data_IF_646932197130
#
_entry.id   IF_646932197130
#
_cell.length_a   1.000
_cell.length_b   1.000
_cell.length_c   1.000
_cell.angle_alpha   90.00
_cell.angle_beta   90.00
_cell.angle_gamma   90.00
#
_symmetry.space_group_name_H-M   'P 1'
#
loop_
_entity.id
_entity.type
_entity.pdbx_description
1 polymer ?
#
# COMPACT_ATOMS: atom_id res chain seq x y z
N UNK A 1 49.47 -44.60 15.13
CA UNK A 1 48.45 -44.83 13.38
C UNK A 1 46.91 -44.39 14.03
N UNK A 2 46.27 -43.48 13.38
CA UNK A 2 45.16 -42.74 14.24
C UNK A 2 44.02 -43.62 13.75
N UNK A 3 42.92 -44.22 14.28
CA UNK A 3 41.80 -44.66 13.97
C UNK A 3 40.65 -43.62 13.98
N UNK A 4 40.47 -42.45 13.10
CA UNK A 4 38.98 -41.95 12.82
C UNK A 4 38.88 -41.45 11.49
N UNK A 5 38.06 -42.60 10.54
CA UNK A 5 37.30 -42.01 9.69
C UNK A 5 35.92 -42.11 9.39
N UNK A 6 35.15 -43.16 10.28
CA UNK A 6 34.30 -43.77 10.79
C UNK A 6 32.97 -42.82 12.11
N UNK A 7 33.86 -41.78 12.94
CA UNK A 7 32.66 -40.95 12.83
C UNK A 7 32.13 -40.31 12.37
N UNK A 8 33.07 -39.78 11.69
CA UNK A 8 32.29 -38.74 10.52
C UNK A 8 31.31 -38.86 9.53
N UNK A 9 31.71 -39.60 9.21
CA UNK A 9 30.60 -40.50 8.67
C UNK A 9 29.00 -40.73 9.01
N UNK A 10 29.12 -41.38 10.17
CA UNK A 10 28.17 -41.31 10.88
C UNK A 10 27.36 -40.10 11.24
N UNK A 11 27.95 -39.20 12.07
CA UNK A 11 27.09 -38.03 11.74
C UNK A 11 26.79 -36.86 10.70
N UNK A 12 27.68 -37.52 9.49
CA UNK A 12 27.09 -36.85 8.22
C UNK A 12 25.92 -37.38 7.27
N UNK A 13 25.78 -38.87 7.67
CA UNK A 13 24.44 -39.42 7.50
C UNK A 13 23.03 -38.92 7.97
N UNK A 14 23.72 -38.70 9.82
CA UNK A 14 22.35 -38.18 10.25
C UNK A 14 22.14 -36.89 10.37
N UNK A 15 22.80 -35.88 9.23
CA UNK A 15 22.42 -34.69 9.21
C UNK A 15 21.78 -34.60 7.83
N UNK A 16 22.29 -35.71 6.98
CA UNK A 16 21.49 -35.73 5.56
C UNK A 16 19.78 -36.66 5.22
N UNK A 17 20.03 -37.38 6.94
CA UNK A 17 18.45 -37.80 7.12
C UNK A 17 18.06 -36.49 7.86
N UNK A 18 18.48 -35.79 8.84
CA UNK A 18 17.86 -34.54 9.37
C UNK A 18 17.17 -33.94 8.21
N UNK A 19 18.42 -33.16 7.60
CA UNK A 19 17.92 -32.46 6.38
C UNK A 19 16.57 -32.70 5.08
N UNK A 20 16.80 -34.04 5.15
CA UNK A 20 15.45 -35.04 4.44
C UNK A 20 13.85 -35.36 4.87
N UNK A 21 14.05 -35.41 6.72
CA UNK A 21 13.24 -35.44 7.28
C UNK A 21 12.31 -34.15 8.02
N UNK A 22 12.80 -32.66 7.25
CA UNK A 22 12.63 -31.53 7.51
C UNK A 22 11.51 -31.82 6.61
N UNK A 23 9.96 -31.21 6.69
CA UNK A 23 8.58 -31.24 6.19
C UNK A 23 9.09 -30.42 4.85
N UNK A 24 9.13 -30.14 3.51
CA UNK A 24 9.15 -28.75 2.98
C UNK A 24 8.16 -27.97 3.55
N UNK A 25 8.74 -26.84 3.70
CA UNK A 25 7.88 -25.92 4.05
C UNK A 25 7.05 -25.11 2.43
N UNK A 26 6.02 -26.02 2.47
CA UNK A 26 5.00 -25.62 1.79
C UNK A 26 4.42 -24.39 1.58
N UNK A 27 5.26 -23.40 1.81
CA UNK A 27 4.76 -21.52 1.52
C UNK A 27 4.01 -21.88 0.40
N UNK A 28 2.20 -21.92 0.35
CA UNK A 28 2.03 -21.85 -1.00
C UNK A 28 2.19 -20.76 -1.89
N UNK A 29 2.71 -20.65 -2.92
CA UNK A 29 2.71 -19.69 -4.11
C UNK A 29 1.81 -18.33 -4.07
N UNK A 30 0.85 -18.90 -3.47
CA UNK A 30 -0.10 -17.66 -3.48
C UNK A 30 0.07 -16.42 -2.32
N UNK A 31 0.61 -16.77 -0.83
CA UNK A 31 0.65 -16.19 0.18
C UNK A 31 1.83 -15.24 -0.16
N UNK A 32 3.15 -16.07 -0.56
CA UNK A 32 4.32 -14.96 -1.84
C UNK A 32 3.66 -14.13 -2.28
N UNK A 33 2.97 -13.97 -3.11
CA UNK A 33 2.20 -13.19 -4.04
C UNK A 33 1.68 -11.93 -3.82
N UNK A 34 0.83 -12.47 -2.65
CA UNK A 34 -0.10 -11.72 -1.58
C UNK A 34 1.01 -11.06 -0.99
N UNK A 35 1.71 -11.08 -0.20
CA UNK A 35 2.34 -10.69 0.92
C UNK A 35 3.37 -9.59 0.12
N UNK A 36 4.45 -10.17 -0.87
CA UNK A 36 4.72 -9.09 -2.17
C UNK A 36 4.11 -8.09 -2.77
N UNK A 37 3.28 -8.22 -2.93
CA UNK A 37 2.53 -7.14 -3.32
C UNK A 37 2.03 -5.95 -2.48
N UNK A 38 1.46 -6.51 -1.26
CA UNK A 38 1.24 -5.59 -0.06
C UNK A 38 2.69 -4.80 0.71
N UNK A 39 3.36 -5.23 0.52
CA UNK A 39 4.58 -5.77 1.39
C UNK A 39 5.58 -4.02 0.73
N UNK A 40 5.16 -3.78 -0.17
CA UNK A 40 5.57 -2.44 -1.21
C UNK A 40 4.52 -1.40 -1.20
N UNK A 41 3.46 -1.81 -1.22
CA UNK A 41 2.39 -0.55 -0.99
C UNK A 41 1.61 -0.02 -0.26
N UNK A 42 2.31 -0.29 1.38
CA UNK A 42 1.43 -0.02 2.50
C UNK A 42 2.09 0.93 3.69
N UNK A 43 1.85 1.99 4.24
CA UNK A 43 2.68 2.56 5.45
C UNK A 43 3.22 1.04 6.40
N UNK A 44 4.71 1.08 6.67
CA UNK A 44 4.58 0.66 7.71
C UNK A 44 3.96 0.44 9.09
N UNK A 45 3.71 -0.80 9.26
CA UNK A 45 3.10 -1.50 10.66
C UNK A 45 3.07 -0.18 11.95
N UNK A 46 4.88 -0.35 12.09
CA UNK A 46 4.87 0.59 13.47
C UNK A 46 5.88 1.94 13.45
N UNK A 47 5.05 2.91 13.52
CA UNK A 47 5.17 4.27 13.48
C UNK A 47 6.56 4.88 13.63
N UNK A 48 7.58 3.65 14.24
CA UNK A 48 8.53 4.26 14.63
C UNK A 48 9.64 3.81 13.16
N UNK A 49 9.24 3.00 12.36
CA UNK A 49 9.69 2.67 10.96
C UNK A 49 9.26 3.89 10.33
N UNK A 50 7.66 4.10 10.24
CA UNK A 50 7.69 5.32 9.40
C UNK A 50 8.36 6.37 9.66
N UNK A 51 8.78 6.70 10.76
CA UNK A 51 9.72 8.09 11.01
C UNK A 51 10.76 7.68 10.98
N UNK A 52 11.29 6.88 10.43
CA UNK A 52 12.60 6.62 9.86
C UNK A 52 13.16 6.25 8.78
N UNK A 53 11.96 5.95 7.78
CA UNK A 53 11.32 6.07 6.69
C UNK A 53 11.64 7.45 6.22
N UNK A 54 11.00 8.36 6.77
CA UNK A 54 10.89 9.83 6.80
C UNK A 54 12.21 10.59 7.01
N UNK A 55 13.25 10.46 8.13
CA UNK A 55 14.08 10.21 8.31
C UNK A 55 15.23 10.55 7.06
N UNK A 56 15.12 9.21 6.53
CA UNK A 56 16.27 8.90 6.02
C UNK A 56 15.49 9.43 4.11
N UNK A 57 14.73 9.15 3.64
CA UNK A 57 14.37 10.40 2.60
C UNK A 57 14.53 11.76 2.71
N UNK A 58 14.48 12.75 3.64
CA UNK A 58 15.22 14.22 3.97
C UNK A 58 16.22 14.36 3.87
N UNK A 59 17.12 13.00 3.99
CA UNK A 59 18.87 13.23 4.38
C UNK A 59 18.98 13.01 2.95
N UNK A 60 17.98 12.35 1.90
CA UNK A 60 19.06 11.94 0.84
C UNK A 60 19.44 10.52 0.55
N UNK A 61 18.85 10.21 1.20
CA UNK A 61 19.43 8.16 1.80
C UNK A 61 18.45 7.67 0.94
N UNK A 62 18.61 7.40 -0.16
CA UNK A 62 17.79 6.92 -1.16
C UNK A 62 18.13 5.14 -0.91
N UNK A 63 17.25 3.87 -0.37
CA UNK A 63 17.23 2.86 -1.04
C UNK A 63 18.69 2.16 -1.03
N UNK A 64 19.44 2.65 0.51
CA UNK A 64 20.84 1.97 0.80
C UNK A 64 20.01 0.66 1.91
N UNK A 65 19.07 -0.35 1.51
CA UNK A 65 19.21 -1.76 2.09
C UNK A 65 18.76 -1.43 3.64
N UNK A 66 17.12 -1.23 3.39
CA UNK A 66 16.59 -1.64 4.86
C UNK A 66 17.19 -3.15 4.93
N UNK A 67 18.26 -3.52 4.95
CA UNK A 67 18.42 -5.09 4.98
C UNK A 67 18.72 -5.09 6.62
N UNK A 68 18.15 -4.75 7.79
CA UNK A 68 18.19 -4.78 9.37
C UNK A 68 19.45 -4.22 10.01
N UNK A 69 20.60 -3.89 9.16
CA UNK A 69 21.67 -2.88 9.44
C UNK A 69 21.37 -1.99 9.40
N UNK A 70 20.51 -0.39 10.04
CA UNK A 70 20.50 0.10 10.51
C UNK A 70 22.01 0.85 11.05
N UNK A 71 23.32 0.90 9.95
CA UNK A 71 24.33 1.97 10.00
C UNK A 71 23.55 3.35 10.05
N UNK A 72 23.18 3.79 11.08
CA UNK A 72 22.53 5.04 11.39
C UNK A 72 23.20 6.19 11.21
N UNK A 73 23.12 6.82 10.03
CA UNK A 73 24.16 7.94 10.24
C UNK A 73 23.98 9.05 11.61
N UNK A 74 25.31 9.46 12.10
CA UNK A 74 25.41 10.22 13.33
C UNK A 74 24.02 11.60 13.61
N UNK A 75 23.70 11.62 12.25
CA UNK A 75 22.81 12.63 12.33
C UNK A 75 21.07 12.24 12.29
N UNK A 76 20.83 10.85 12.19
CA UNK A 76 19.07 10.48 12.21
C UNK A 76 19.68 9.68 13.99
N UNK A 77 20.51 9.13 14.27
CA UNK A 77 20.93 8.55 15.70
C UNK A 77 20.21 9.54 16.73
N UNK A 78 20.81 11.16 16.51
CA UNK A 78 20.72 12.26 17.15
C UNK A 78 18.79 12.57 17.61
N UNK A 79 18.56 12.89 16.41
CA UNK A 79 17.06 13.23 16.50
C UNK A 79 16.23 11.86 17.17
N UNK A 80 16.76 10.74 16.80
CA UNK A 80 15.65 9.72 17.50
C UNK A 80 16.42 9.21 19.35
N UNK A 81 17.26 9.68 19.61
CA UNK A 81 17.57 9.31 20.93
C UNK A 81 16.78 8.81 21.96
N UNK A 82 15.36 9.14 21.81
CA UNK A 82 14.60 8.21 22.91
C UNK A 82 13.98 6.48 22.48
N UNK A 83 14.45 6.24 20.94
CA UNK A 83 14.20 5.22 20.54
C UNK A 83 15.59 4.28 20.38
N UNK A 84 16.76 4.39 20.82
CA UNK A 84 17.87 4.16 21.28
C UNK A 84 17.57 2.53 22.00
N UNK A 85 16.53 2.62 22.82
CA UNK A 85 16.18 1.42 23.67
C UNK A 85 15.64 0.19 22.44
N UNK A 86 15.32 0.65 21.83
CA UNK A 86 14.51 0.01 20.52
C UNK A 86 15.66 -1.10 20.06
N UNK A 87 16.62 -0.81 19.94
CA UNK A 87 17.80 -1.28 19.61
C UNK A 87 18.78 -2.66 20.01
N UNK A 88 19.04 -3.36 19.14
CA UNK A 88 19.94 -4.42 19.98
C UNK A 88 21.68 -4.18 19.83
N UNK A 89 22.12 -4.12 20.66
CA UNK A 89 23.49 -3.90 20.68
C UNK A 89 24.32 -3.99 19.48
N UNK A 90 23.78 -4.77 18.14
CA UNK A 90 24.22 -5.41 16.87
C UNK A 90 23.39 -4.21 15.80
N UNK A 91 22.81 -3.00 16.48
CA UNK A 91 22.22 -1.95 15.52
C UNK A 91 20.55 -2.48 15.17
N UNK A 92 20.43 -3.70 15.19
CA UNK A 92 19.11 -4.21 14.95
C UNK A 92 18.13 -4.17 16.12
N UNK A 93 17.02 -3.82 15.20
CA UNK A 93 15.48 -3.54 15.66
C UNK A 93 15.08 -4.68 17.05
N UNK A 94 14.74 -4.50 18.16
CA UNK A 94 14.04 -5.26 18.98
C UNK A 94 12.98 -5.69 18.61
N UNK A 95 12.22 -5.94 17.41
CA UNK A 95 11.18 -6.21 17.14
C UNK A 95 10.17 -7.20 18.16
N UNK A 96 10.53 -7.96 18.91
CA UNK A 96 9.42 -8.46 19.82
C UNK A 96 8.98 -7.39 20.87
N UNK A 97 10.12 -6.65 21.23
CA UNK A 97 10.04 -5.11 22.09
C UNK A 97 8.94 -4.35 21.52
N UNK A 98 9.48 -4.23 20.10
CA UNK A 98 8.38 -3.23 19.55
C UNK A 98 6.90 -3.73 19.66
N UNK A 99 6.74 -4.92 19.22
CA UNK A 99 5.10 -5.81 18.84
C UNK A 99 4.87 -5.75 20.50
N UNK A 100 5.49 -6.04 21.20
CA UNK A 100 4.83 -5.56 23.06
C UNK A 100 4.33 -4.50 23.56
N UNK A 101 5.08 -3.55 22.94
CA UNK A 101 4.63 -1.70 23.49
C UNK A 101 3.55 -1.59 22.46
N UNK A 102 3.62 -2.14 21.52
CA UNK A 102 2.61 -1.69 20.48
C UNK A 102 1.24 -2.31 20.70
N UNK A 103 1.26 -3.45 21.53
CA UNK A 103 0.31 -4.04 21.67
C UNK A 103 -1.29 -3.26 22.14
N UNK A 104 -0.96 -3.09 23.48
CA UNK A 104 -1.57 -2.15 23.90
C UNK A 104 -2.17 -1.13 23.58
N UNK A 105 -1.42 -0.50 22.20
CA UNK A 105 -2.53 0.81 21.54
C UNK A 105 -3.07 0.39 20.44
N UNK A 106 -3.11 -0.84 19.98
CA UNK A 106 -3.90 -1.66 19.10
C UNK A 106 -5.02 -2.12 19.77
N UNK A 107 -5.25 -2.39 21.06
CA UNK A 107 -6.31 -2.94 22.09
C UNK A 107 -7.09 -1.89 22.19
N UNK A 108 -8.06 -1.05 21.55
CA UNK A 108 -8.51 0.31 21.93
C UNK A 108 -10.00 0.26 22.39
N UNK A 109 -10.69 -0.87 21.85
CA UNK A 109 -12.37 -0.71 21.60
C UNK A 109 -12.84 -1.93 21.29
N UNK A 110 -13.77 -3.27 21.66
CA UNK A 110 -13.60 -3.25 23.58
C UNK A 110 -11.57 -3.45 23.89
N UNK A 111 -11.59 -3.15 25.34
CA UNK A 111 -10.07 -3.14 25.45
C UNK A 111 -9.77 -4.45 26.15
N UNK A 112 -10.33 -5.41 25.04
CA UNK A 112 -10.40 -6.81 25.86
C UNK A 112 -8.77 -8.08 26.15
N UNK A 113 -7.94 -7.53 25.57
CA UNK A 113 -6.89 -8.05 25.20
C UNK A 113 -6.51 -9.03 24.45
N UNK A 114 -7.60 -8.34 23.29
CA UNK A 114 -7.43 -9.10 21.66
C UNK A 114 -7.63 -7.91 21.03
N UNK A 115 -6.66 -7.92 19.46
CA UNK A 115 -6.63 -7.12 18.71
C UNK A 115 -7.65 -7.48 17.40
N UNK A 116 -8.89 -7.10 17.48
CA UNK A 116 -9.75 -7.26 16.21
C UNK A 116 -9.37 -7.14 14.71
N UNK A 117 -10.18 -7.08 13.56
CA UNK A 117 -9.96 -6.99 12.36
C UNK A 117 -10.24 -5.13 12.55
N UNK A 118 -11.45 -4.66 13.00
CA UNK A 118 -11.43 -3.17 12.84
C UNK A 118 -10.37 -2.07 13.56
N UNK A 119 -9.95 -2.66 15.17
CA UNK A 119 -8.57 -2.46 15.36
C UNK A 119 -7.34 -2.10 14.57
N UNK A 120 -7.21 -3.36 13.93
CA UNK A 120 -5.90 -3.46 13.10
C UNK A 120 -6.22 -2.69 11.94
N UNK A 121 -7.26 -3.00 11.26
CA UNK A 121 -7.61 -1.71 9.99
C UNK A 121 -7.19 -0.03 10.51
N UNK A 122 -7.76 -0.11 11.45
CA UNK A 122 -7.66 1.40 12.58
C UNK A 122 -6.83 1.76 12.34
N UNK A 123 -5.82 0.70 13.16
CA UNK A 123 -4.26 0.76 13.65
C UNK A 123 -3.44 1.46 11.89
N UNK A 124 -3.60 0.52 10.73
CA UNK A 124 -3.05 0.54 9.62
C UNK A 124 -3.24 1.56 8.69
N UNK A 125 -4.75 2.07 8.66
CA UNK A 125 -5.14 3.43 7.82
C UNK A 125 -4.52 4.67 8.67
N UNK A 126 -4.49 4.43 9.97
CA UNK A 126 -4.02 5.38 10.71
C UNK A 126 -2.50 5.76 10.09
N UNK A 127 -1.75 4.81 10.19
CA UNK A 127 -0.24 4.89 9.56
C UNK A 127 -0.24 5.24 7.80
N UNK A 128 -1.27 4.55 7.20
CA UNK A 128 -1.38 5.06 5.67
C UNK A 128 -1.60 6.83 5.59
N UNK A 129 -2.45 6.95 6.22
CA UNK A 129 -3.03 8.28 6.43
C UNK A 129 -2.13 9.36 7.04
N UNK A 130 -1.19 9.30 8.17
CA UNK A 130 -0.25 10.01 8.14
C UNK A 130 1.25 10.14 7.02
N UNK A 131 1.39 8.86 6.55
CA UNK A 131 2.42 8.89 5.22
C UNK A 131 1.17 9.54 4.28
N UNK A 132 0.54 9.64 3.87
CA UNK A 132 -0.07 10.89 2.95
C UNK A 132 -0.35 11.91 2.78
N UNK A 133 -0.16 12.36 4.17
CA UNK A 133 -0.41 13.56 5.06
C UNK A 133 1.24 14.31 4.90
N UNK A 134 2.39 13.64 5.46
CA UNK A 134 3.19 13.56 5.24
C UNK A 134 4.32 13.84 3.59
N UNK A 135 3.56 13.23 2.63
CA UNK A 135 3.98 13.30 1.22
C UNK A 135 3.10 14.77 0.90
N UNK A 136 1.74 14.89 0.93
CA UNK A 136 1.32 15.91 0.40
C UNK A 136 1.87 17.29 1.07
N UNK A 137 2.52 17.42 2.54
CA UNK A 137 2.83 18.44 2.98
C UNK A 137 3.99 18.80 2.55
N UNK A 138 4.88 17.97 2.30
CA UNK A 138 6.01 17.99 1.53
C UNK A 138 5.74 18.03 -0.19
N UNK A 139 5.16 17.86 -0.90
CA UNK A 139 5.00 18.94 -1.91
C UNK A 139 4.24 20.34 -1.83
N UNK A 140 3.50 20.39 -1.04
CA UNK A 140 3.11 22.46 -0.53
C UNK A 140 4.31 22.78 -0.16
N UNK A 141 5.12 22.25 0.31
CA UNK A 141 6.75 22.84 0.57
C UNK A 141 7.69 23.00 -0.15
N UNK A 142 7.08 22.49 -1.30
CA UNK A 142 8.14 22.50 -2.42
C UNK A 142 7.72 23.13 -3.32
N UNK A 143 6.42 22.74 -3.67
CA UNK A 143 5.62 24.01 -4.88
C UNK A 143 4.82 24.97 -4.15
N UNK A 144 4.67 25.71 -2.91
CA UNK A 144 4.37 27.06 -2.57
C UNK A 144 5.50 27.76 -2.87
N UNK A 145 5.70 28.50 -3.84
CA UNK A 145 6.74 29.62 -4.14
C UNK A 145 6.40 30.95 -3.27
N UNK A 146 5.49 31.41 -3.65
CA UNK A 146 4.84 32.71 -2.63
C UNK A 146 4.40 32.74 -1.22
N UNK A 147 4.79 31.48 -0.25
CA UNK A 147 4.76 31.24 0.99
C UNK A 147 3.44 31.38 1.55
N UNK A 148 2.37 31.52 0.93
CA UNK A 148 0.77 31.50 1.17
C UNK A 148 0.09 30.07 2.20
N UNK A 149 0.48 28.95 1.94
CA UNK A 149 0.08 27.59 2.46
C UNK A 149 -0.98 27.36 1.69
N UNK A 150 -0.63 27.16 0.29
CA UNK A 150 -1.98 26.97 -0.61
C UNK A 150 -1.20 26.94 -2.01
N UNK A 151 -2.01 26.34 -3.17
CA UNK A 151 -1.01 25.85 -3.84
C UNK A 151 -2.24 26.58 -5.25
N UNK A 152 -1.94 27.79 -5.84
CA UNK A 152 -2.70 27.63 -7.16
C UNK A 152 -2.60 26.72 -8.01
N UNK A 153 -3.40 26.46 -9.08
CA UNK A 153 -3.52 25.52 -10.55
C UNK A 153 -1.72 25.70 -10.98
N UNK A 154 -1.09 26.92 -11.01
CA UNK A 154 0.51 27.18 -12.29
C UNK A 154 1.34 26.64 -11.02
N UNK A 155 1.33 26.16 -9.73
CA UNK A 155 2.46 25.59 -8.37
C UNK A 155 2.32 24.09 -8.22
N UNK A 156 0.65 23.93 -8.70
CA UNK A 156 0.44 22.72 -9.08
C UNK A 156 1.44 21.96 -10.46
N UNK A 157 1.20 22.71 -11.39
CA UNK A 157 1.37 22.22 -12.44
C UNK A 157 2.80 21.99 -12.58
N UNK A 158 3.32 20.69 -13.10
CA UNK A 158 4.62 20.35 -13.27
C UNK A 158 5.67 21.77 -14.19
N UNK A 159 7.34 22.20 -13.92
CA UNK A 159 7.37 23.69 -14.66
C UNK A 159 8.03 23.30 -16.36
N UNK A 160 7.47 21.87 -16.38
CA UNK A 160 7.24 21.55 -17.75
C UNK A 160 5.68 21.97 -18.92
N UNK A 161 4.95 21.90 -17.72
CA UNK A 161 3.35 22.42 -17.85
C UNK A 161 3.39 23.80 -17.98
N UNK A 162 3.94 24.29 -17.08
CA UNK A 162 3.66 25.20 -16.41
C UNK A 162 4.70 26.35 -18.27
N UNK A 163 5.29 25.57 -18.76
CA UNK A 163 6.56 26.73 -19.94
C UNK A 163 5.03 26.18 -21.35
N UNK A 164 4.29 24.67 -20.95
CA UNK A 164 3.69 24.52 -22.00
C UNK A 164 2.27 24.96 -22.50
N UNK A 165 1.77 26.40 -21.61
CA UNK A 165 1.04 26.94 -21.46
C UNK A 165 1.07 27.95 -22.65
N UNK A 166 2.61 28.40 -23.00
CA UNK A 166 3.00 28.82 -24.04
C UNK A 166 3.01 28.28 -25.67
N UNK A 167 2.75 26.63 -25.64
CA UNK A 167 2.89 26.32 -27.09
C UNK A 167 2.58 24.60 -27.46
N UNK A 168 2.70 23.69 -26.83
CA UNK A 168 2.57 22.28 -27.11
C UNK A 168 1.71 21.58 -26.04
N UNK A 169 0.48 21.59 -25.38
CA UNK A 169 0.11 20.26 -25.19
C UNK A 169 -1.43 20.29 -26.22
N UNK A 170 -1.99 18.85 -26.03
CA UNK A 170 -2.95 18.32 -26.85
C UNK A 170 -4.22 19.30 -25.57
N UNK A 171 -5.29 19.76 -26.32
CA UNK A 171 -6.02 20.62 -25.60
C UNK A 171 -6.66 19.88 -24.73
N UNK A 172 -6.50 18.83 -24.82
CA UNK A 172 -7.94 17.80 -23.85
C UNK A 172 -6.94 17.54 -22.67
N UNK A 173 -5.37 17.12 -22.55
CA UNK A 173 -4.64 17.33 -21.35
C UNK A 173 -4.63 18.68 -20.18
N UNK A 174 -4.73 19.54 -20.65
CA UNK A 174 -4.68 20.62 -19.88
C UNK A 174 -6.16 21.23 -19.15
N UNK A 175 -7.11 20.81 -20.16
CA UNK A 175 -8.79 20.23 -19.60
C UNK A 175 -8.75 19.53 -18.29
N UNK A 176 -8.66 18.27 -18.57
CA UNK A 176 -8.52 17.20 -17.44
C UNK A 176 -7.58 17.98 -16.23
N UNK A 177 -6.65 18.53 -16.27
CA UNK A 177 -5.87 18.98 -15.18
C UNK A 177 -6.73 19.64 -14.39
N UNK A 178 -6.68 20.80 -15.21
CA UNK A 178 -7.77 22.18 -14.29
C UNK A 178 -9.37 21.80 -14.10
N UNK A 179 -9.74 20.54 -14.49
CA UNK A 179 -10.99 20.18 -14.06
C UNK A 179 -10.92 19.23 -12.61
N UNK A 180 -9.69 17.84 -12.82
CA UNK A 180 -9.24 17.93 -11.41
C UNK A 180 -8.94 18.62 -10.06
N UNK A 181 -8.46 19.88 -10.83
CA UNK A 181 -7.82 21.36 -9.56
C UNK A 181 -9.39 21.37 -9.19
N UNK A 182 -9.88 22.05 -9.96
CA UNK A 182 -12.07 22.16 -9.69
C UNK A 182 -12.52 21.45 -9.14
N UNK A 183 -12.29 20.37 -8.90
CA UNK A 183 -12.54 19.14 -8.14
C UNK A 183 -11.98 18.84 -6.63
N UNK A 184 -11.04 19.25 -6.46
CA UNK A 184 -10.27 19.07 -5.33
C UNK A 184 -10.26 20.60 -4.34
N UNK A 185 -10.55 21.81 -5.56
CA UNK A 185 -10.68 22.92 -4.53
C UNK A 185 -12.17 23.40 -4.02
N UNK A 186 -12.65 22.56 -3.12
CA UNK A 186 -14.05 22.49 -2.20
C UNK A 186 -14.31 23.69 -2.34
N UNK A 187 -13.64 24.77 -1.60
CA UNK A 187 -14.27 26.47 -1.57
C UNK A 187 -14.83 26.98 -2.74
N UNK A 188 -13.74 26.31 -3.36
CA UNK A 188 -14.20 27.30 -5.00
C UNK A 188 -12.67 28.56 -4.92
N UNK A 189 -12.59 28.64 -4.13
CA UNK A 189 -11.46 30.06 -3.74
C UNK A 189 -10.01 30.02 -4.78
N UNK A 190 -10.26 29.32 -5.53
CA UNK A 190 -9.08 28.98 -7.07
C UNK A 190 -7.36 28.34 -6.35
N UNK A 191 -7.28 28.31 -5.19
CA UNK A 191 -6.50 27.54 -4.15
C UNK A 191 -6.43 26.34 -3.54
N UNK A 192 -5.49 25.33 -3.17
CA UNK A 192 -5.86 24.49 -2.47
C UNK A 192 -4.92 24.25 -1.61
N UNK A 193 -5.70 24.38 -0.49
CA UNK A 193 -4.98 24.33 0.87
C UNK A 193 -4.59 23.24 1.15
N UNK A 194 -4.29 22.60 2.22
CA UNK A 194 -3.16 21.34 2.64
C UNK A 194 -4.64 20.07 2.24
N UNK A 195 -5.59 20.87 3.31
CA UNK A 195 -6.42 18.89 2.37
C UNK A 195 -6.50 18.63 1.12
N UNK A 196 -7.25 19.96 0.75
CA UNK A 196 -7.29 19.66 -0.95
C UNK A 196 -6.32 19.46 -1.66
N UNK A 197 -5.19 19.30 -1.48
CA UNK A 197 -4.17 19.09 -1.96
C UNK A 197 -3.94 17.63 -1.83
N UNK A 198 -4.12 17.02 -0.84
CA UNK A 198 -4.49 15.94 -0.39
C UNK A 198 -5.01 14.92 -1.42
N UNK A 199 -6.49 15.85 -1.44
CA UNK A 199 -7.38 14.81 -2.41
C UNK A 199 -6.99 14.90 -4.17
N UNK A 200 -6.14 16.27 -4.58
CA UNK A 200 -5.60 16.23 -5.44
C UNK A 200 -4.77 15.77 -6.04
N UNK A 201 -3.79 15.14 -4.84
CA UNK A 201 -2.64 14.29 -5.17
C UNK A 201 -3.03 12.45 -5.03
N UNK A 202 -4.22 12.42 -4.23
CA UNK A 202 -4.42 10.97 -3.60
C UNK A 202 -5.96 10.73 -4.22
N UNK A 203 -6.24 10.84 -5.61
CA UNK A 203 -7.62 10.63 -5.69
C UNK A 203 -8.53 9.74 -5.53
N UNK A 204 -7.95 8.42 -4.85
CA UNK A 204 -8.02 6.82 -4.78
C UNK A 204 -8.53 7.03 -2.82
N UNK A 205 -7.84 7.83 -2.48
CA UNK A 205 -8.04 7.71 -1.02
C UNK A 205 -8.75 8.94 -0.34
N UNK A 206 -9.32 10.01 -1.57
CA UNK A 206 -10.39 10.68 -1.20
C UNK A 206 -11.97 10.52 -0.27
N UNK A 207 -12.45 11.36 0.37
CA UNK A 207 -13.08 11.18 0.88
C UNK A 207 -14.42 11.70 -0.20
N UNK A 208 -14.06 12.29 -1.18
CA UNK A 208 -14.90 13.26 -2.17
C UNK A 208 -15.44 12.30 -3.14
N UNK A 209 -17.00 12.23 -3.18
CA UNK A 209 -17.34 11.43 -4.15
C UNK A 209 -17.39 12.16 -5.52
N UNK A 210 -17.12 13.35 -6.04
CA UNK A 210 -17.02 13.87 -7.01
C UNK A 210 -15.61 13.92 -7.49
N UNK A 211 -14.48 13.57 -6.94
CA UNK A 211 -13.25 13.52 -6.99
C UNK A 211 -13.35 11.88 -7.35
N UNK A 212 -13.76 10.98 -7.10
CA UNK A 212 -13.69 9.19 -6.92
C UNK A 212 -14.33 9.54 -8.77
N UNK A 213 -15.70 10.11 -8.87
CA UNK A 213 -16.91 10.37 -9.94
C UNK A 213 -15.92 11.09 -11.66
N UNK A 214 -15.00 11.64 -11.16
CA UNK A 214 -14.29 12.16 -12.01
C UNK A 214 -12.99 11.19 -12.30
N UNK A 215 -12.39 10.47 -11.46
CA UNK A 215 -11.05 9.70 -11.63
C UNK A 215 -11.89 8.41 -12.44
N UNK A 216 -12.76 8.04 -11.75
CA UNK A 216 -13.71 6.45 -12.53
C UNK A 216 -13.78 6.94 -13.91
N UNK A 217 -13.98 7.89 -14.59
CA UNK A 217 -14.78 8.65 -15.73
C UNK A 217 -13.88 8.86 -16.55
N UNK A 218 -12.02 9.25 -16.09
CA UNK A 218 -10.80 8.72 -16.98
C UNK A 218 -10.39 7.50 -17.20
N UNK A 219 -10.72 6.95 -16.09
CA UNK A 219 -10.47 5.22 -16.38
C UNK A 219 -11.35 4.29 -17.33
N UNK A 220 -12.32 5.04 -16.77
CA UNK A 220 -13.51 4.47 -18.19
C UNK A 220 -12.83 4.54 -19.37
N UNK A 221 -13.11 5.75 -19.81
CA UNK A 221 -12.64 6.79 -20.92
C UNK A 221 -11.42 5.35 -21.55
N UNK A 222 -10.25 5.58 -20.86
CA UNK A 222 -9.41 4.45 -21.21
C UNK A 222 -9.91 3.05 -21.53
N UNK A 223 -10.67 2.28 -20.99
CA UNK A 223 -10.98 0.67 -21.21
C UNK A 223 -12.13 1.01 -22.64
N UNK A 224 -13.26 2.30 -22.68
CA UNK A 224 -14.08 2.70 -23.45
C UNK A 224 -13.39 2.52 -24.94
N UNK A 225 -13.57 1.32 -25.63
CA UNK A 225 -12.96 1.15 -26.92
C UNK A 225 -13.75 1.66 -28.05
N UNK A 226 -14.91 1.65 -28.03
CA UNK A 226 -16.29 1.65 -29.29
C UNK A 226 -16.24 3.70 -28.70
N UNK A 227 -16.08 4.45 -28.01
CA UNK A 227 -16.20 5.52 -27.50
C UNK A 227 -17.41 5.85 -26.91
N UNK A 228 -18.14 5.26 -26.36
CA UNK A 228 -19.65 5.82 -26.14
C UNK A 228 -19.82 6.67 -24.88
N UNK A 229 -18.52 6.10 -24.01
CA UNK A 229 -18.88 6.79 -22.92
C UNK A 229 -19.10 6.03 -21.59
N UNK A 230 -19.21 4.77 -22.01
CA UNK A 230 -20.00 3.84 -21.05
C UNK A 230 -18.83 2.23 -21.13
N UNK A 231 -19.10 1.89 -20.15
CA UNK A 231 -18.01 -0.34 -20.54
C UNK A 231 -19.07 -0.93 -21.15
N UNK A 232 -19.68 -1.48 -22.38
CA UNK A 232 -20.17 -2.84 -22.57
C UNK A 232 -19.34 -3.83 -21.78
N UNK A 233 -19.75 -5.35 -21.79
CA UNK A 233 -19.59 -6.12 -21.07
C UNK A 233 -18.03 -6.34 -21.62
N UNK A 234 -18.00 -6.82 -23.19
CA UNK A 234 -16.86 -7.05 -23.12
C UNK A 234 -15.69 -6.41 -22.87
N UNK A 235 -15.95 -4.98 -23.11
CA UNK A 235 -14.97 -3.84 -21.95
C UNK A 235 -14.73 -4.38 -20.65
N UNK A 236 -15.77 -4.57 -20.13
CA UNK A 236 -15.66 -4.58 -18.59
C UNK A 236 -14.28 -6.11 -18.16
N UNK A 237 -15.08 -7.12 -18.90
CA UNK A 237 -14.31 -8.10 -18.64
C UNK A 237 -12.90 -8.48 -18.62
N UNK A 238 -12.67 -7.69 -20.35
CA UNK A 238 -11.53 -7.49 -20.58
C UNK A 238 -10.12 -6.96 -20.13
N UNK A 239 -10.85 -5.41 -19.55
CA UNK A 239 -10.26 -4.95 -18.90
C UNK A 239 -10.76 -4.58 -16.95
N UNK A 240 -11.85 -4.18 -16.67
CA UNK A 240 -12.01 -3.59 -15.14
C UNK A 240 -12.00 -4.85 -14.74
N UNK A 241 -12.97 -5.58 -14.98
CA UNK A 241 -12.69 -7.27 -14.42
C UNK A 241 -11.52 -8.24 -13.91
N UNK A 242 -10.68 -7.79 -14.69
CA UNK A 242 -9.17 -8.10 -14.42
C UNK A 242 -9.04 -7.69 -13.15
N UNK A 243 -8.78 -6.21 -13.18
CA UNK A 243 -8.38 -5.78 -12.39
C UNK A 243 -8.92 -6.10 -10.83
N UNK A 244 -10.02 -5.88 -10.99
CA UNK A 244 -10.91 -6.53 -10.06
C UNK A 244 -10.52 -7.59 -9.14
N UNK A 245 -10.37 -8.68 -9.94
CA UNK A 245 -10.64 -10.01 -9.67
C UNK A 245 -8.96 -10.11 -8.87
N UNK A 246 -7.98 -9.49 -9.20
CA UNK A 246 -6.53 -9.02 -8.38
C UNK A 246 -7.20 -9.10 -7.27
N UNK A 247 -7.89 -8.04 -7.21
CA UNK A 247 -8.45 -7.39 -5.77
C UNK A 247 -9.05 -7.80 -4.81
N UNK A 248 -10.28 -8.74 -5.83
CA UNK A 248 -11.08 -9.27 -4.93
C UNK A 248 -10.62 -10.29 -3.73
N UNK A 249 -9.42 -10.89 -4.30
CA UNK A 249 -9.26 -12.54 -3.63
C UNK A 249 -8.70 -11.82 -2.45
N UNK A 250 -8.75 -10.51 -2.15
CA UNK A 250 -8.12 -10.14 -0.20
C UNK A 250 -10.15 -10.02 0.61
N UNK A 251 -11.10 -9.73 -0.35
CA UNK A 251 -12.46 -9.92 0.36
C UNK A 251 -13.18 -11.04 0.30
N UNK A 252 -12.33 -12.04 -0.70
CA UNK A 252 -13.79 -13.32 -0.38
C UNK A 252 -12.33 -14.19 -0.17
N UNK A 253 -11.27 -14.32 0.65
CA UNK A 253 -10.59 -15.05 1.30
C UNK A 253 -10.14 -15.91 0.22
N UNK A 254 -10.42 -15.49 -1.52
CA UNK A 254 -9.65 -16.68 -2.60
C UNK A 254 -10.48 -17.54 -2.61
N UNK A 255 -11.82 -17.19 -2.22
CA UNK A 255 -13.11 -17.93 -2.51
C UNK A 255 -14.06 -17.54 -2.95
N UNK A 256 -14.81 -18.51 -3.78
CA UNK A 256 -16.24 -17.52 -4.78
C UNK A 256 -16.03 -16.11 -4.74
N UNK A 257 -14.83 -15.62 -5.79
CA UNK A 257 -14.74 -14.26 -6.61
C UNK A 257 -15.98 -14.63 -7.85
N UNK A 258 -17.56 -13.51 -7.78
CA UNK A 258 -18.45 -13.70 -8.46
C UNK A 258 -17.82 -13.49 -10.22
N UNK A 259 -18.36 -14.70 -10.85
CA UNK A 259 -17.74 -14.34 -12.21
C UNK A 259 -18.13 -13.03 -13.16
N UNK A 260 -17.19 -12.68 -14.00
CA UNK A 260 -17.55 -11.41 -14.32
C UNK A 260 -18.88 -11.33 -15.38
N UNK A 261 -20.02 -12.17 -15.28
CA UNK A 261 -21.41 -12.11 -15.77
C UNK A 261 -22.34 -11.41 -14.74
N UNK A 262 -21.91 -12.36 -13.74
CA UNK A 262 -22.56 -12.27 -11.99
C UNK A 262 -22.28 -10.65 -11.57
N UNK A 263 -20.51 -9.89 -11.71
CA UNK A 263 -20.70 -9.10 -11.49
C UNK A 263 -20.90 -8.26 -11.84
N UNK A 264 -21.13 -8.24 -13.18
CA UNK A 264 -21.77 -6.61 -14.70
C UNK A 264 -22.99 -6.97 -13.92
N UNK A 265 -23.60 -7.63 -14.23
CA UNK A 265 -25.19 -7.69 -13.85
C UNK A 265 -25.62 -7.35 -12.18
N UNK A 266 -25.02 -7.49 -11.72
CA UNK A 266 -24.82 -6.51 -9.55
C UNK A 266 -24.75 -4.65 -10.35
N UNK A 267 -23.70 -4.81 -11.21
CA UNK A 267 -23.35 -3.61 -11.00
C UNK A 267 -24.46 -2.83 -12.54
N UNK A 268 -24.87 -3.58 -13.67
CA UNK A 268 -25.97 -2.61 -14.11
C UNK A 268 -27.39 -2.71 -14.11
N UNK A 269 -27.63 -1.66 -12.89
CA UNK A 269 -28.70 -1.49 -12.56
C UNK A 269 -29.63 -0.91 -13.00
N UNK A 270 -29.94 -0.64 -14.13
CA UNK A 270 -30.53 0.04 -15.34
C UNK A 270 -30.85 -0.97 -16.06
N UNK A 271 -30.33 -1.99 -16.52
CA UNK A 271 -30.41 -3.01 -17.46
C UNK A 271 -30.28 -3.24 -18.81
N UNK A 272 -29.43 -2.03 -19.53
CA UNK A 272 -29.37 -1.29 -20.53
C UNK A 272 -27.98 -2.10 -21.02
N UNK A 273 -27.39 -2.71 -20.57
CA UNK A 273 -25.87 -3.42 -21.01
C UNK A 273 -25.17 -2.86 -20.76
N UNK A 274 -24.87 -1.37 -20.12
CA UNK A 274 -23.72 -0.48 -20.75
C UNK A 274 -23.33 0.28 -18.81
N UNK A 275 -22.03 -0.26 -18.80
CA UNK A 275 -21.66 0.19 -17.36
C UNK A 275 -21.69 1.66 -17.31
N UNK A 276 -22.00 3.06 -16.57
CA UNK A 276 -22.29 4.08 -16.32
C UNK A 276 -20.77 4.35 -15.35
N UNK A 277 -20.34 5.82 -15.04
CA UNK A 277 -19.56 5.78 -14.14
C UNK A 277 -20.24 5.49 -12.93
N UNK A 278 -21.43 5.67 -12.55
CA UNK A 278 -21.84 5.59 -11.08
C UNK A 278 -22.38 4.32 -11.08
N UNK A 279 -22.33 3.19 -11.83
CA UNK A 279 -22.86 1.84 -11.71
C UNK A 279 -21.73 1.40 -11.23
N UNK A 280 -20.64 2.55 -11.72
CA UNK A 280 -18.90 1.51 -11.43
C UNK A 280 -18.28 2.27 -10.56
N UNK A 281 -19.12 2.99 -9.57
CA UNK A 281 -18.53 3.64 -8.61
C UNK A 281 -18.63 2.88 -6.93
N UNK A 282 -19.54 1.78 -7.47
CA UNK A 282 -19.15 0.61 -6.04
C UNK A 282 -17.98 -0.01 -6.13
N UNK A 283 -17.35 -0.16 -6.70
CA UNK A 283 -16.16 -1.06 -7.23
C UNK A 283 -14.77 -0.12 -7.16
N UNK A 284 -14.87 0.95 -7.02
CA UNK A 284 -14.18 1.69 -7.17
C UNK A 284 -12.47 1.77 -6.72
N UNK A 285 -12.51 1.26 -4.99
CA UNK A 285 -11.08 0.67 -4.22
C UNK A 285 -10.81 -0.74 -4.80
N UNK A 286 -11.69 -1.50 -5.55
CA UNK A 286 -11.31 -2.76 -5.81
C UNK A 286 -10.65 -2.47 -6.96
N UNK A 287 -10.85 -1.47 -7.92
CA UNK A 287 -10.62 -1.53 -8.77
C UNK A 287 -9.33 -0.49 -8.98
N UNK A 288 -9.21 0.32 -8.22
CA UNK A 288 -7.70 1.21 -8.12
C UNK A 288 -7.75 1.58 -6.56
N UNK A 289 -7.67 0.86 -5.85
CA UNK A 289 -6.82 0.69 -4.44
C UNK A 289 -5.96 1.66 -4.14
N UNK A 290 -6.09 2.37 -3.22
CA UNK A 290 -5.48 3.81 -2.77
C UNK A 290 -4.49 3.37 -1.23
N UNK A 291 -3.81 3.59 -0.82
CA UNK A 291 -2.92 3.18 0.15
C UNK A 291 -4.11 3.19 1.75
N UNK A 292 -5.01 3.68 1.62
CA UNK A 292 -6.20 3.13 2.53
C UNK A 292 -6.33 1.58 2.63
N UNK A 293 -6.52 1.70 0.90
CA UNK A 293 -7.67 0.43 0.54
C UNK A 293 -6.29 -0.92 0.68
N UNK A 294 -5.01 -0.81 0.58
CA UNK A 294 -4.35 -1.50 0.73
C UNK A 294 -3.92 -1.78 2.23
N UNK A 295 -3.81 -0.25 3.20
CA UNK A 295 -3.89 -0.41 4.25
C UNK A 295 -4.87 -1.64 4.83
N UNK A 296 -5.92 -1.44 4.49
CA UNK A 296 -7.43 -2.39 4.73
C UNK A 296 -6.71 -3.96 4.53
N UNK A 297 -6.49 -4.12 3.63
CA UNK A 297 -6.37 -5.52 2.68
C UNK A 297 -5.10 -6.24 3.65
N UNK A 298 -4.01 -5.14 3.92
CA UNK A 298 -3.09 -5.65 4.98
C UNK A 298 -3.60 -6.16 6.37
N UNK A 299 -4.36 -5.08 6.65
CA UNK A 299 -5.22 -5.50 8.42
C UNK A 299 -5.56 -7.16 7.81
N UNK A 300 -6.21 -7.71 7.07
CA UNK A 300 -6.46 -9.05 6.57
C UNK A 300 -5.91 -9.97 6.71
N UNK A 301 -4.91 -9.78 5.68
CA UNK A 301 -3.24 -10.34 5.78
C UNK A 301 -2.95 -10.63 6.62
N UNK A 302 -2.54 -9.79 7.72
CA UNK A 302 -2.38 -10.16 9.30
C UNK A 302 -3.19 -10.95 10.47
N UNK A 303 -4.31 -10.57 10.26
CA UNK A 303 -5.00 -11.69 10.83
C UNK A 303 -5.13 -13.11 10.42
N UNK A 304 -4.95 -13.19 9.09
CA UNK A 304 -5.01 -14.47 8.44
C UNK A 304 -4.11 -15.31 8.76
N UNK A 305 -2.92 -14.67 8.44
CA UNK A 305 -1.61 -15.27 8.63
C UNK A 305 -1.18 -15.62 10.21
N UNK A 306 -1.84 -15.02 10.98
CA UNK A 306 -1.22 -14.96 12.47
C UNK A 306 -2.44 -15.42 13.85
N UNK A 307 -3.27 -15.59 13.30
CA UNK A 307 -4.62 -16.40 13.92
C UNK A 307 -4.38 -17.95 14.10
N UNK A 308 -3.97 -18.12 14.41
CA UNK A 308 -3.32 -19.93 15.07
C UNK A 308 -4.91 -20.56 14.94
N UNK A 309 -5.71 -20.46 16.52
CA UNK A 309 -6.95 -20.77 16.51
C UNK A 309 -8.02 -19.96 15.94
N UNK A 310 -8.10 -19.35 14.78
CA UNK A 310 -9.17 -19.10 13.76
C UNK A 310 -9.93 -18.69 14.64
N UNK A 311 -10.63 -17.66 15.41
CA UNK A 311 -11.15 -17.19 15.99
C UNK A 311 -11.48 -15.42 15.23
N UNK A 312 -10.78 -15.18 14.86
CA UNK A 312 -10.69 -14.19 14.19
C UNK A 312 -10.30 -12.60 14.61
N UNK A 313 -9.49 -13.02 15.58
CA UNK A 313 -8.71 -11.85 16.50
C UNK A 313 -7.87 -12.52 16.55
N UNK A 314 -6.42 -11.37 16.84
CA UNK A 314 -5.08 -11.90 17.78
C UNK A 314 -5.01 -11.71 19.08
N UNK A 315 -4.42 -12.56 19.76
CA UNK A 315 -3.67 -12.59 20.84
C UNK A 315 -2.37 -11.93 20.49
N UNK A 316 -1.58 -11.60 21.88
CA UNK A 316 0.19 -11.20 21.81
C UNK A 316 0.92 -12.29 21.58
N UNK A 317 0.41 -13.52 22.07
CA UNK A 317 1.36 -14.55 21.66
C UNK A 317 1.19 -15.30 20.49
N UNK A 318 0.07 -15.14 19.69
CA UNK A 318 0.05 -15.26 18.43
C UNK A 318 0.79 -14.11 17.67
N UNK A 319 0.89 -12.72 17.59
CA UNK A 319 1.53 -11.80 17.08
C UNK A 319 3.14 -12.65 17.55
N UNK A 320 3.71 -12.80 18.98
CA UNK A 320 5.14 -12.39 18.94
C UNK A 320 5.36 -13.90 18.03
N UNK A 321 4.55 -14.88 18.16
CA UNK A 321 4.82 -16.12 17.24
C UNK A 321 5.08 -16.16 15.48
N UNK A 322 4.13 -15.25 15.23
CA UNK A 322 4.26 -14.46 13.66
C UNK A 322 4.90 -13.12 13.74
N UNK A 323 6.14 -12.74 14.48
CA UNK A 323 6.66 -11.32 14.47
C UNK A 323 6.60 -10.81 12.73
N UNK A 324 7.78 -11.75 12.00
CA UNK A 324 7.83 -11.45 10.34
C UNK A 324 6.73 -10.67 9.74
N UNK A 325 5.65 -11.30 9.75
CA UNK A 325 4.31 -10.85 9.18
C UNK A 325 4.23 -9.48 9.36
N UNK A 326 4.42 -9.41 10.66
CA UNK A 326 4.22 -7.64 11.10
C UNK A 326 5.32 -6.86 10.75
N UNK A 327 6.31 -7.31 10.11
CA UNK A 327 7.72 -6.54 9.67
C UNK A 327 8.14 -7.09 8.56
N UNK A 328 6.72 -7.85 7.62
CA UNK A 328 7.41 -8.01 6.02
C UNK A 328 8.42 -6.80 5.40
N UNK A 329 8.44 -6.14 5.43
CA UNK A 329 9.19 -4.50 4.27
C UNK A 329 10.70 -4.86 5.48
N UNK A 330 10.31 -5.08 6.51
CA UNK A 330 12.36 -5.17 7.02
C UNK A 330 12.79 -7.00 6.69
N UNK A 331 11.77 -7.35 6.34
CA UNK A 331 12.70 -9.54 5.72
C UNK A 331 12.18 -9.73 4.79
N UNK A 332 11.13 -8.90 3.52
CA UNK A 332 11.51 -9.60 2.19
C UNK A 332 12.21 -8.85 1.18
N UNK A 333 13.58 -8.13 1.72
CA UNK A 333 14.86 -7.76 1.56
C UNK A 333 15.51 -9.27 1.08
N UNK A 334 15.57 -10.00 1.35
CA UNK A 334 16.38 -11.24 1.55
C UNK A 334 15.51 -12.16 -0.19
N UNK A 335 15.02 -12.01 -0.34
CA UNK A 335 14.59 -13.13 -2.03
C UNK A 335 14.50 -12.54 -3.24
N UNK A 336 15.30 -11.16 -3.32
CA UNK A 336 14.87 -10.88 -4.65
C UNK A 336 16.24 -11.07 -5.71
N UNK A 337 15.24 -12.23 -6.68
CA UNK A 337 15.91 -12.51 -7.97
C UNK A 337 14.48 -13.28 -8.60
N UNK A 338 13.99 -12.75 -8.70
CA UNK A 338 12.88 -13.24 -10.74
C UNK A 338 12.04 -12.24 -10.94
N UNK A 339 12.29 -10.89 -11.41
CA UNK A 339 11.31 -11.09 -12.88
C UNK A 339 9.99 -11.11 -12.83
N UNK A 340 8.75 -9.96 -12.41
CA UNK A 340 7.49 -10.19 -12.65
C UNK A 340 6.99 -8.95 -12.82
N UNK A 341 7.13 -8.30 -13.46
CA UNK A 341 6.55 -6.66 -14.32
C UNK A 341 4.93 -6.60 -13.61
N UNK A 342 4.15 -6.44 -12.46
CA UNK A 342 3.17 -5.76 -12.44
C UNK A 342 3.35 -4.12 -12.27
N UNK A 343 3.98 -3.33 -13.01
CA UNK A 343 4.20 -2.33 -12.95
C UNK A 343 2.57 -1.39 -14.08
N UNK A 344 1.77 -2.35 -13.94
CA UNK A 344 0.43 -1.81 -14.49
C UNK A 344 -0.38 -0.56 -14.37
N UNK A 345 0.22 -0.15 -12.72
CA UNK A 345 -0.19 0.85 -12.53
C UNK A 345 0.39 2.13 -12.27
N UNK A 346 1.43 2.14 -12.95
CA UNK A 346 2.35 3.33 -12.32
C UNK A 346 2.29 4.42 -13.13
N UNK A 347 1.08 4.63 -14.48
CA UNK A 347 1.44 5.98 -15.24
C UNK A 347 0.57 7.20 -14.57
N UNK A 348 0.26 7.24 -13.45
CA UNK A 348 0.42 8.14 -12.65
C UNK A 348 0.86 8.51 -11.53
N UNK A 349 2.44 7.56 -11.42
CA UNK A 349 3.07 7.99 -9.95
C UNK A 349 4.46 8.47 -11.06
N UNK A 350 4.82 8.25 -12.06
CA UNK A 350 5.65 8.96 -12.57
C UNK A 350 5.96 10.43 -13.01
N UNK A 351 5.37 11.67 -12.34
CA UNK A 351 4.36 12.49 -12.62
C UNK A 351 3.99 13.75 -11.53
N UNK A 352 4.63 12.88 -9.83
CA UNK A 352 4.27 14.02 -9.40
C UNK A 352 6.05 14.30 -8.66
#
# INVERSE_FOLDING_TARGET
MKSAPVGYLILAIIIILLLSLSPPSHRNSNHLRVSRRLGHKHAPFDPLIGKLEILMEENGLKDEKVAGNWDMDESVSRELSESEEYFKEDGMLNITERLLNLFPLLDKFPQDGFINLKELEAWNVDRAVERLNYKTMKEMKLRDKDGNGSLSLIECLHPSLTNLERNDMAPDQVGWWKEQFRNADEDGNGLLNLSELNDFLNPKDSANEEIHELFLREKIRLMDYDKDGKLNFVEFREQAYKIYKTHAEYDYNGYDIPKPEEKFADLDLNFDRLLTVQEMLPMMHQLYPGEITYAIYYAKYLIREADDDKDGKLTIDEILNHEEVFYSKVFESEFDDNNDNDDDDDFFHEEF
#
